data_IF_112286550748
#
_entry.id   IF_112286550748
#
_cell.length_a   1.000
_cell.length_b   1.000
_cell.length_c   1.000
_cell.angle_alpha   90.00
_cell.angle_beta   90.00
_cell.angle_gamma   90.00
#
_symmetry.space_group_name_H-M   'P 1'
#
loop_
_entity.id
_entity.type
_entity.pdbx_description
1 polymer ?
#
# COMPACT_ATOMS: atom_id res chain seq x y z
N UNK A 1 -20.72 18.64 8.04
CA UNK A 1 -19.52 18.96 7.47
C UNK A 1 -19.05 18.45 6.25
N UNK A 2 -18.83 19.81 5.22
CA UNK A 2 -18.45 19.47 3.94
C UNK A 2 -17.00 19.15 3.54
N UNK A 3 -16.91 17.80 3.16
CA UNK A 3 -15.44 17.52 2.84
C UNK A 3 -14.99 17.69 1.20
N UNK A 4 -13.74 17.99 1.10
CA UNK A 4 -13.23 18.07 -0.11
C UNK A 4 -13.03 17.04 -0.72
N UNK A 5 -12.78 16.69 -2.31
CA UNK A 5 -12.73 15.87 -2.97
C UNK A 5 -11.20 15.42 -2.11
N UNK A 6 -10.57 15.76 -2.16
CA UNK A 6 -9.44 15.30 -1.41
C UNK A 6 -9.37 14.71 0.16
N UNK A 7 -10.11 15.34 1.09
CA UNK A 7 -10.64 14.68 2.31
C UNK A 7 -11.26 13.14 2.22
N UNK A 8 -12.27 13.64 1.23
CA UNK A 8 -12.90 12.00 1.21
C UNK A 8 -12.28 10.99 0.38
N UNK A 9 -11.31 11.15 -0.86
CA UNK A 9 -10.82 10.25 -0.57
C UNK A 9 -9.53 10.05 0.40
N UNK A 10 -8.99 10.58 1.07
CA UNK A 10 -8.32 10.18 2.75
C UNK A 10 -9.12 9.23 2.84
N UNK A 11 -10.58 9.25 3.31
CA UNK A 11 -11.58 8.43 4.04
C UNK A 11 -11.61 7.66 3.58
N UNK A 12 -11.38 7.13 1.77
CA UNK A 12 -12.05 5.64 1.53
C UNK A 12 -10.25 5.58 1.29
N UNK A 13 -9.45 6.12 0.92
CA UNK A 13 -8.33 5.15 1.61
C UNK A 13 -8.49 4.24 2.57
N UNK A 14 -8.36 4.98 3.94
CA UNK A 14 -8.42 4.48 4.82
C UNK A 14 -9.66 3.41 5.60
N UNK A 15 -10.82 3.88 5.08
CA UNK A 15 -11.68 2.84 4.50
C UNK A 15 -11.06 1.34 4.21
N UNK A 16 -10.51 1.69 3.09
CA UNK A 16 -9.83 0.04 2.77
C UNK A 16 -7.92 -0.50 2.91
N UNK A 17 -7.42 0.62 3.01
CA UNK A 17 -5.67 0.16 3.80
C UNK A 17 -6.30 0.08 5.54
N UNK A 18 -7.35 1.02 6.18
CA UNK A 18 -7.45 0.54 7.98
C UNK A 18 -6.37 1.45 8.20
N UNK A 19 -4.67 1.68 8.07
CA UNK A 19 -4.33 2.15 8.86
C UNK A 19 -2.74 2.58 7.58
N UNK A 20 -2.35 3.51 7.54
CA UNK A 20 -1.18 3.67 6.47
C UNK A 20 -0.20 4.79 7.48
N UNK A 21 1.21 5.28 6.71
CA UNK A 21 2.22 6.03 7.25
C UNK A 21 1.34 7.44 6.77
N UNK A 22 1.70 8.52 7.29
CA UNK A 22 1.57 9.57 6.94
C UNK A 22 2.00 10.10 5.62
N UNK A 23 3.41 9.34 5.13
CA UNK A 23 4.23 9.16 4.21
C UNK A 23 3.18 9.27 2.80
N UNK A 24 2.82 7.83 3.42
CA UNK A 24 1.97 6.51 2.32
C UNK A 24 0.94 7.41 1.67
N UNK A 25 0.31 8.08 2.51
CA UNK A 25 -0.75 8.89 2.50
C UNK A 25 -0.51 9.90 1.69
N UNK A 26 0.53 10.64 2.23
CA UNK A 26 0.92 12.11 0.78
C UNK A 26 0.95 11.87 -0.49
N UNK A 27 2.15 10.53 -0.26
CA UNK A 27 2.19 10.06 -1.24
C UNK A 27 0.99 9.48 -2.68
N UNK A 28 0.15 9.23 -1.90
CA UNK A 28 -1.29 8.55 -2.22
C UNK A 28 -1.83 9.93 -2.84
N UNK A 29 -2.20 11.21 -2.00
CA UNK A 29 -3.03 12.17 -2.43
C UNK A 29 -2.34 12.88 -3.57
N UNK A 30 -0.91 13.08 -3.18
CA UNK A 30 -0.25 13.43 -4.50
C UNK A 30 -0.28 12.90 -6.36
N UNK A 31 0.22 11.55 -5.35
CA UNK A 31 -0.06 10.92 -7.28
C UNK A 31 -1.95 10.91 -7.86
N UNK A 32 -2.79 10.93 -7.28
CA UNK A 32 -4.19 11.33 -7.05
C UNK A 32 -4.05 12.97 -7.87
N UNK A 33 -4.13 13.97 -7.09
CA UNK A 33 -4.30 15.08 -6.95
C UNK A 33 -3.15 16.17 -7.60
N UNK A 34 -1.94 16.29 -7.47
CA UNK A 34 -1.14 17.11 -8.31
C UNK A 34 -1.07 17.41 -9.21
N UNK A 35 -1.41 18.44 -9.98
CA UNK A 35 -1.05 18.78 -11.16
C UNK A 35 0.00 19.86 -11.50
N UNK A 36 0.21 20.46 -12.61
CA UNK A 36 1.24 21.51 -12.68
C UNK A 36 0.61 23.01 -12.06
N UNK A 37 -0.94 23.04 -11.97
CA UNK A 37 -1.28 24.03 -11.06
C UNK A 37 -1.78 24.34 -10.35
N UNK A 38 -1.27 22.72 -9.18
CA UNK A 38 -1.99 22.07 -8.43
C UNK A 38 -0.56 21.27 -7.35
N UNK A 39 -0.20 22.07 -6.21
CA UNK A 39 0.62 20.97 -5.40
C UNK A 39 -0.02 20.50 -4.41
N UNK A 40 0.18 19.07 -4.06
CA UNK A 40 -0.29 18.70 -2.67
C UNK A 40 1.00 18.96 -1.64
N UNK A 41 1.01 19.96 -0.89
CA UNK A 41 2.06 20.05 -0.03
C UNK A 41 1.96 19.70 1.05
N UNK A 42 3.32 19.77 1.93
CA UNK A 42 2.97 18.60 3.57
C UNK A 42 1.86 19.73 4.56
N UNK A 43 2.30 20.73 4.57
CA UNK A 43 1.51 21.63 5.26
C UNK A 43 -0.22 21.88 4.76
N UNK A 44 -0.65 21.24 3.25
CA UNK A 44 -1.79 20.97 3.00
C UNK A 44 -2.29 19.87 3.39
N UNK A 45 -1.65 18.47 3.43
CA UNK A 45 -2.02 17.21 4.10
C UNK A 45 -2.17 16.94 5.40
N UNK A 46 -0.88 18.61 5.99
CA UNK A 46 -1.43 18.45 7.80
C UNK A 46 -2.72 19.01 8.42
N UNK A 47 -2.86 20.27 7.44
CA UNK A 47 -4.51 20.83 7.62
C UNK A 47 -5.77 20.15 7.50
N UNK A 48 -5.50 19.43 6.42
CA UNK A 48 -6.66 18.29 6.19
C UNK A 48 -6.67 17.42 6.77
N UNK A 49 -5.58 16.32 7.40
CA UNK A 49 -5.80 15.86 8.90
C UNK A 49 -5.93 16.50 10.21
N UNK A 50 -5.38 17.14 10.01
CA UNK A 50 -6.39 18.08 11.55
C UNK A 50 -7.85 18.22 11.28
N UNK A 51 -8.32 18.58 10.31
CA UNK A 51 -9.88 18.88 9.79
C UNK A 51 -10.53 17.53 10.04
N UNK A 52 -9.97 16.64 9.25
CA UNK A 52 -10.54 15.32 9.70
C UNK A 52 -10.09 14.34 11.03
N UNK A 53 -9.24 14.65 11.73
CA UNK A 53 -9.75 14.56 13.00
C UNK A 53 -10.31 15.14 14.22
N UNK A 54 -10.89 16.75 14.04
CA UNK A 54 -11.40 17.54 14.40
C UNK A 54 -12.83 16.98 14.21
N UNK A 55 -13.31 16.67 13.14
CA UNK A 55 -14.65 16.64 12.46
C UNK A 55 -15.28 14.84 12.41
N UNK A 56 -14.06 13.96 13.24
CA UNK A 56 -14.35 12.56 12.65
C UNK A 56 -14.27 11.72 13.96
N UNK A 57 -14.71 11.33 14.60
CA UNK A 57 -14.15 10.87 15.75
C UNK A 57 -13.27 9.27 15.50
N UNK A 58 -13.62 8.35 14.18
CA UNK A 58 -12.81 7.57 14.23
C UNK A 58 -11.67 7.35 13.35
N UNK A 59 -10.89 8.97 12.83
CA UNK A 59 -10.15 8.98 12.91
C UNK A 59 -8.57 9.35 13.36
N UNK A 60 -7.87 8.38 13.45
CA UNK A 60 -6.75 9.09 14.53
C UNK A 60 -5.39 9.22 13.66
N UNK A 61 -5.04 10.10 14.28
CA UNK A 61 -3.43 10.45 13.91
C UNK A 61 -2.89 10.96 14.77
N UNK A 62 -1.43 10.68 14.90
CA UNK A 62 -0.22 10.75 15.44
C UNK A 62 0.71 11.32 14.42
N UNK A 63 2.48 11.27 15.04
CA UNK A 63 3.31 11.67 14.09
C UNK A 63 3.78 10.76 12.68
N UNK A 64 3.50 9.85 12.77
CA UNK A 64 3.88 8.79 11.71
C UNK A 64 2.70 7.99 11.06
N UNK A 65 2.05 7.90 11.91
CA UNK A 65 0.14 6.81 11.33
C UNK A 65 -1.13 7.83 11.50
N UNK A 66 -2.11 7.11 10.24
CA UNK A 66 -3.09 7.73 10.30
C UNK A 66 -3.51 6.83 9.90
N UNK A 67 -4.79 6.07 11.40
CA UNK A 67 -5.73 5.10 11.15
C UNK A 67 -7.10 5.37 11.75
N UNK A 68 -7.95 3.84 11.46
CA UNK A 68 -9.47 4.35 11.99
C UNK A 68 -9.08 3.87 13.16
N UNK A 69 -10.35 4.13 14.30
CA UNK A 69 -9.79 3.55 15.69
C UNK A 69 -10.14 2.92 16.07
N UNK A 70 -10.79 1.41 15.09
CA UNK A 70 -11.77 0.23 15.67
C UNK A 70 -10.31 -1.03 14.77
N UNK A 71 -8.90 -0.22 14.14
CA UNK A 71 -7.60 -0.71 13.74
C UNK A 71 -6.50 -0.87 14.61
N UNK A 72 -5.76 -2.26 14.22
CA UNK A 72 -4.83 -2.35 15.00
C UNK A 72 -3.24 -1.62 13.93
N UNK A 73 -2.47 -1.33 13.65
CA UNK A 73 -1.35 -1.04 13.09
C UNK A 73 -0.65 -2.29 12.49
N UNK A 74 -0.92 -2.85 11.35
CA UNK A 74 -0.13 -3.79 10.89
C UNK A 74 1.40 -3.42 10.13
N UNK A 75 2.33 -4.13 10.39
CA UNK A 75 3.81 -3.69 9.76
C UNK A 75 4.18 -4.28 8.37
N UNK A 76 3.39 -5.65 8.38
CA UNK A 76 3.22 -6.17 6.98
C UNK A 76 2.45 -4.95 6.00
N UNK A 77 1.26 -4.72 6.71
CA UNK A 77 0.22 -4.11 5.45
C UNK A 77 1.05 -2.80 5.32
N UNK A 78 1.51 -2.22 6.43
CA UNK A 78 2.29 -0.77 6.04
C UNK A 78 3.29 -0.70 4.86
N UNK A 79 4.05 -2.13 5.11
CA UNK A 79 5.10 -2.53 3.66
C UNK A 79 4.82 -2.74 2.72
N UNK A 80 3.23 -3.30 2.41
CA UNK A 80 1.95 -3.36 1.16
C UNK A 80 2.17 -2.77 0.72
N UNK A 81 1.61 -1.70 1.52
CA UNK A 81 1.26 -0.46 0.66
C UNK A 81 2.46 0.72 0.36
N UNK A 82 3.55 0.39 0.34
CA UNK A 82 4.70 1.20 0.32
C UNK A 82 5.36 0.87 -0.80
N UNK A 83 5.16 -1.03 -1.02
CA UNK A 83 5.27 -1.47 -2.46
C UNK A 83 4.42 -1.17 -3.25
N UNK A 84 2.47 -1.02 -3.27
CA UNK A 84 1.93 -0.57 -4.06
C UNK A 84 2.52 0.78 -4.20
N UNK A 85 2.88 1.12 -3.48
CA UNK A 85 3.00 3.26 -3.96
C UNK A 85 4.25 3.38 -4.91
N UNK A 86 5.39 2.24 -4.58
CA UNK A 86 6.31 2.26 -5.72
C UNK A 86 5.93 1.14 -6.88
N UNK A 87 5.31 0.38 -7.01
CA UNK A 87 4.94 0.12 -8.69
C UNK A 87 3.97 0.94 -9.08
N UNK A 88 3.21 1.68 -8.21
CA UNK A 88 2.37 2.50 -9.44
C UNK A 88 2.68 3.94 -9.15
N UNK A 89 3.76 4.48 -8.39
CA UNK A 89 3.86 5.96 -8.29
C UNK A 89 3.05 6.47 -7.68
N UNK A 90 2.24 5.78 -6.53
CA UNK A 90 1.35 6.33 -6.33
C UNK A 90 -0.29 6.76 -6.34
N UNK A 91 -0.08 6.21 -7.52
CA UNK A 91 -1.62 6.11 -8.63
C UNK A 91 -2.34 4.88 -8.81
N UNK A 92 -2.49 4.05 -7.58
CA UNK A 92 -3.41 3.06 -8.01
C UNK A 92 -4.44 3.20 -8.28
N UNK A 93 -5.33 2.29 -9.27
CA UNK A 93 -6.45 2.37 -9.45
C UNK A 93 -7.38 1.98 -9.35
N UNK A 94 -7.27 0.58 -8.15
CA UNK A 94 -8.26 0.30 -7.63
C UNK A 94 -7.26 -0.50 -6.55
N UNK A 95 -7.80 -0.02 -5.14
CA UNK A 95 -7.18 -1.27 -3.59
C UNK A 95 -8.66 -1.67 -3.28
N UNK A 96 -7.77 -2.89 -2.80
CA UNK A 96 -8.76 -3.94 -1.57
C UNK A 96 -7.86 -4.46 -1.01
N UNK A 97 -7.76 -3.88 0.16
CA UNK A 97 -7.56 -4.77 1.69
C UNK A 97 -7.87 -6.21 1.80
N UNK A 98 -7.00 -6.82 1.44
CA UNK A 98 -7.54 -8.67 2.02
C UNK A 98 -7.34 -8.91 3.00
N UNK A 99 -7.73 -9.54 4.15
CA UNK A 99 -8.01 -9.94 4.96
C UNK A 99 -7.89 -11.45 5.60
N UNK A 100 -7.26 -12.16 4.65
CA UNK A 100 -6.61 -13.58 4.45
C UNK A 100 -5.45 -13.58 4.00
N UNK A 101 -4.79 -13.90 5.29
CA UNK A 101 -3.20 -14.86 4.91
C UNK A 101 -3.37 -15.82 3.92
N UNK A 102 -2.00 -15.46 2.96
CA UNK A 102 -1.27 -14.58 3.00
C UNK A 102 -1.53 -13.34 2.58
N UNK A 103 -2.52 -13.28 1.41
CA UNK A 103 -2.60 -11.56 0.92
C UNK A 103 -3.05 -10.65 2.10
N UNK A 104 -2.35 -9.46 1.77
CA UNK A 104 -1.87 -8.45 2.85
C UNK A 104 -2.90 -7.03 2.31
N UNK A 105 -2.74 -7.00 0.69
CA UNK A 105 -3.24 -5.87 -0.03
C UNK A 105 -3.27 -6.11 -2.03
N UNK A 106 -4.56 -5.72 -2.20
CA UNK A 106 -4.99 -5.74 -3.66
C UNK A 106 -4.72 -4.46 -4.37
N UNK A 107 -3.95 -4.56 -5.85
CA UNK A 107 -4.51 -3.28 -6.14
C UNK A 107 -4.52 -3.26 -7.76
N UNK A 108 -5.32 -2.78 -8.57
CA UNK A 108 -5.34 -2.92 -10.02
C UNK A 108 -4.56 -1.52 -10.42
N UNK A 109 -3.75 -1.52 -11.36
CA UNK A 109 -2.75 -0.59 -11.69
C UNK A 109 -2.26 -0.64 -13.81
N UNK A 110 -1.99 0.19 -13.56
CA UNK A 110 -2.73 0.75 -15.48
C UNK A 110 -3.09 0.49 -16.27
N UNK A 111 -3.16 0.83 -17.50
CA UNK A 111 -4.27 1.56 -18.56
C UNK A 111 -5.30 0.30 -18.49
N UNK A 112 -4.69 -1.08 -18.51
CA UNK A 112 -5.29 -2.30 -18.52
C UNK A 112 -5.75 -3.02 -17.52
N UNK A 113 -5.50 -2.04 -16.02
CA UNK A 113 -6.12 -2.41 -15.20
C UNK A 113 -5.30 -3.89 -14.53
N UNK A 114 -4.12 -4.11 -14.39
CA UNK A 114 -3.12 -5.13 -14.02
C UNK A 114 -3.73 -5.79 -13.09
N UNK A 115 -4.49 -6.69 -12.14
CA UNK A 115 -3.89 -7.00 -10.57
C UNK A 115 -2.99 -7.47 -10.35
N UNK A 116 -2.29 -6.74 -8.90
CA UNK A 116 -1.50 -7.48 -8.27
C UNK A 116 -2.24 -7.83 -6.80
N UNK A 117 -1.27 -8.29 -6.03
CA UNK A 117 -1.69 -8.97 -4.64
C UNK A 117 0.06 -8.75 -3.97
N UNK A 118 0.01 -8.30 -2.93
CA UNK A 118 1.23 -8.43 -2.03
C UNK A 118 0.72 -9.17 -0.91
N UNK A 119 1.69 -10.19 -0.87
CA UNK A 119 1.55 -11.17 -0.12
C UNK A 119 2.28 -11.52 0.95
N UNK A 120 2.70 -11.95 2.23
CA UNK A 120 3.32 -12.30 2.95
C UNK A 120 4.16 -13.85 2.71
N UNK A 121 5.34 -14.21 2.59
CA UNK A 121 5.74 -14.86 2.23
C UNK A 121 6.10 -15.95 3.94
N UNK A 122 6.21 -15.33 4.51
CA UNK A 122 5.94 -15.51 5.96
C UNK A 122 4.64 -16.84 6.90
N UNK A 123 3.82 -16.22 5.85
CA UNK A 123 2.36 -16.76 6.50
C UNK A 123 1.53 -17.50 5.07
N UNK A 124 2.62 -17.76 4.13
CA UNK A 124 2.61 -18.57 2.72
C UNK A 124 2.05 -19.74 3.25
N UNK A 125 1.35 -20.68 3.26
CA UNK A 125 1.25 -22.04 3.07
C UNK A 125 2.43 -22.64 2.91
N UNK A 126 2.82 -23.75 2.57
CA UNK A 126 3.75 -25.01 2.14
C UNK A 126 3.38 -25.00 0.74
N UNK A 127 3.73 -24.45 -0.59
CA UNK A 127 3.46 -24.64 -1.48
C UNK A 127 2.80 -22.75 -2.10
N UNK A 128 3.32 -22.17 -3.16
CA UNK A 128 3.08 -20.62 -3.63
C UNK A 128 1.30 -20.88 -4.01
N UNK A 129 0.46 -19.90 -3.40
CA UNK A 129 -0.81 -19.72 -3.72
C UNK A 129 -0.63 -19.95 -5.44
N UNK A 130 -1.62 -20.92 -5.65
CA UNK A 130 -2.35 -21.19 -7.26
C UNK A 130 -3.01 -19.84 -7.79
N UNK A 131 -2.89 -18.80 -7.47
CA UNK A 131 -3.86 -17.47 -7.90
C UNK A 131 -3.81 -17.42 -9.56
N UNK A 132 -5.27 -16.93 -10.11
CA UNK A 132 -5.48 -16.85 -11.38
C UNK A 132 -4.42 -16.12 -12.26
N UNK A 133 -4.08 -17.35 -13.55
CA UNK A 133 -3.02 -16.62 -14.62
C UNK A 133 -3.08 -14.94 -14.56
N UNK A 134 -4.06 -14.23 -14.69
CA UNK A 134 -3.74 -12.67 -14.94
C UNK A 134 -3.17 -12.03 -13.37
N UNK A 135 -3.12 -12.70 -12.41
CA UNK A 135 -3.04 -11.43 -10.93
C UNK A 135 -1.24 -11.79 -11.17
N UNK A 136 -0.49 -10.45 -10.79
CA UNK A 136 0.96 -10.63 -10.63
C UNK A 136 0.81 -10.56 -8.74
N UNK A 137 1.82 -11.79 -8.63
CA UNK A 137 2.18 -11.99 -7.02
C UNK A 137 3.24 -10.86 -6.36
N UNK A 138 3.30 -10.24 -5.57
CA UNK A 138 4.57 -9.31 -4.94
C UNK A 138 4.44 -9.93 -3.67
N UNK A 139 5.78 -10.78 -3.09
CA UNK A 139 6.26 -11.38 -1.98
C UNK A 139 6.74 -10.37 -0.91
N UNK A 140 6.71 -10.24 0.02
CA UNK A 140 7.44 -9.86 1.24
C UNK A 140 7.26 -10.46 2.43
N UNK A 141 9.29 -10.50 2.72
CA UNK A 141 9.25 -11.45 4.19
C UNK A 141 8.86 -10.14 5.51
N UNK A 142 9.07 -10.63 6.68
CA UNK A 142 9.68 -9.89 7.85
C UNK A 142 11.48 -9.67 7.93
N UNK A 143 11.93 -10.26 7.42
CA UNK A 143 12.93 -9.59 7.52
C UNK A 143 13.51 -8.53 6.05
N UNK A 144 12.27 -8.62 5.33
CA UNK A 144 13.37 -7.75 4.23
C UNK A 144 13.91 -8.12 3.05
N UNK A 145 14.36 -9.63 3.22
CA UNK A 145 15.47 -10.05 2.62
C UNK A 145 14.99 -11.28 1.71
N UNK A 146 15.76 -11.37 0.34
CA UNK A 146 15.05 -12.63 -0.08
C UNK A 146 15.60 -14.02 0.33
N UNK A 147 14.91 -15.05 0.45
CA UNK A 147 15.22 -16.29 0.92
C UNK A 147 16.01 -16.77 0.17
N UNK A 148 16.95 -17.30 0.88
CA UNK A 148 18.27 -18.08 0.12
C UNK A 148 17.35 -19.18 -0.55
N UNK A 149 17.62 -19.09 -1.91
CA UNK A 149 16.99 -20.36 -2.84
C UNK A 149 15.54 -20.44 -3.47
N UNK A 150 15.38 -18.93 -3.29
CA UNK A 150 13.21 -19.05 -3.40
C UNK A 150 13.75 -19.00 -5.06
N UNK A 151 13.07 -20.10 -5.50
CA UNK A 151 12.42 -20.26 -6.92
C UNK A 151 11.06 -19.67 -7.25
N UNK A 152 10.92 -18.36 -7.55
CA UNK A 152 9.02 -17.84 -8.02
C UNK A 152 9.10 -18.44 -9.63
N UNK A 153 7.36 -18.64 -9.68
CA UNK A 153 6.82 -19.01 -10.15
C UNK A 153 6.43 -17.75 -11.28
N UNK A 154 6.21 -17.75 -12.86
CA UNK A 154 6.02 -16.64 -13.43
C UNK A 154 4.83 -15.69 -13.05
N UNK A 155 5.21 -14.45 -13.00
CA UNK A 155 4.37 -13.40 -12.73
C UNK A 155 4.62 -13.02 -11.08
N UNK A 156 5.43 -14.27 -10.45
CA UNK A 156 5.84 -14.16 -9.24
C UNK A 156 6.93 -12.66 -8.61
N UNK A 157 6.84 -12.04 -8.07
CA UNK A 157 8.24 -11.31 -7.79
C UNK A 157 8.30 -11.07 -5.83
N UNK A 158 9.23 -10.76 -5.90
CA UNK A 158 9.67 -10.66 -4.26
C UNK A 158 10.48 -9.12 -4.17
N UNK A 159 9.59 -8.68 -3.39
CA UNK A 159 10.19 -6.87 -2.82
C UNK A 159 10.84 -7.52 -1.51
N UNK A 160 12.40 -7.05 -2.13
CA UNK A 160 13.34 -6.68 -0.43
C UNK A 160 13.55 -5.77 -0.33
N UNK A 161 13.56 -5.69 1.03
CA UNK A 161 13.62 -3.74 1.49
C UNK A 161 15.32 -4.30 1.20
N UNK A 162 15.60 -1.99 1.16
CA UNK A 162 16.65 -1.78 0.81
C UNK A 162 16.86 -0.55 2.52
N UNK A 163 18.32 -0.67 3.09
CA UNK A 163 18.25 -0.02 3.84
C UNK A 163 17.80 1.58 4.08
N UNK A 164 17.10 1.99 3.07
CA UNK A 164 16.63 3.44 2.66
C UNK A 164 14.94 2.82 3.15
N UNK A 165 14.47 1.88 3.17
CA UNK A 165 13.34 1.66 3.37
C UNK A 165 12.61 1.74 1.88
N UNK A 166 13.50 1.71 0.69
CA UNK A 166 12.80 1.09 -0.70
C UNK A 166 12.86 -0.18 -1.03
N UNK A 167 12.06 -0.99 -1.93
CA UNK A 167 12.29 -1.74 -2.17
C UNK A 167 12.98 -2.18 -3.80
N UNK A 168 13.37 -3.26 -4.18
CA UNK A 168 14.35 -3.84 -4.67
C UNK A 168 13.49 -5.66 -5.31
N UNK A 169 13.24 -5.10 -6.36
CA UNK A 169 12.16 -6.57 -7.13
C UNK A 169 12.94 -7.55 -7.96
N UNK A 170 12.55 -8.80 -8.11
CA UNK A 170 13.25 -9.65 -8.20
C UNK A 170 12.03 -10.44 -8.71
N UNK A 171 11.88 -11.09 -9.90
CA UNK A 171 11.40 -11.92 -10.78
C UNK A 171 11.87 -13.25 -10.93
N UNK A 172 10.99 -14.20 -11.85
CA UNK A 172 11.01 -15.65 -11.75
C UNK A 172 12.77 -15.74 -12.38
N UNK A 173 13.54 -15.04 -12.86
CA UNK A 173 14.65 -15.47 -13.11
C UNK A 173 16.06 -14.70 -12.27
N UNK A 174 15.27 -14.57 -11.10
CA UNK A 174 16.63 -14.10 -10.19
C UNK A 174 16.52 -13.28 -10.07
N UNK A 175 18.14 -12.55 -9.30
CA UNK A 175 18.50 -11.31 -8.72
C UNK A 175 19.57 -11.55 -10.02
#
# INVERSE_FOLDING_TARGET
MFLSVQQKFILDALKKLNCVRRRQLHALVRGQFETDSFSVTQARMDAMLRQLRMGMADVRVDDELVWLSNTQPDSRRLEAVDVMIELTGGRPGVISASAEPPCLLRFAFGDELRLFTVASLDTAPAGLLERGRAERIVWISDTGAIPQGLALPPKHFFAARQPDGSHRFYGSNGP
#
